data_IF_361082558439
#
_entry.id   IF_361082558439
#
_cell.length_a   1.000
_cell.length_b   1.000
_cell.length_c   1.000
_cell.angle_alpha   90.00
_cell.angle_beta   90.00
_cell.angle_gamma   90.00
#
_symmetry.space_group_name_H-M   'P 1'
#
loop_
_entity.id
_entity.type
_entity.pdbx_description
1 polymer ?
#
# COMPACT_ATOMS: atom_id res chain seq x y z
N UNK A 1 46.29 13.35 26.81
CA UNK A 1 45.75 12.39 25.35
C UNK A 1 44.22 11.92 25.52
N UNK A 2 43.70 12.64 25.07
CA UNK A 2 42.25 13.42 24.93
C UNK A 2 41.43 12.22 24.12
N UNK A 3 40.83 11.26 24.74
CA UNK A 3 39.89 10.67 23.84
C UNK A 3 38.50 11.40 24.08
N UNK A 4 38.40 11.93 22.78
CA UNK A 4 37.36 12.36 22.22
C UNK A 4 36.20 11.26 21.64
N UNK A 5 35.18 11.07 22.94
CA UNK A 5 34.48 9.88 22.72
C UNK A 5 33.54 10.67 21.66
N UNK A 6 33.64 9.70 20.59
CA UNK A 6 32.64 9.56 19.87
C UNK A 6 31.14 9.73 20.54
N UNK A 7 30.68 11.08 20.33
CA UNK A 7 28.62 11.27 21.04
C UNK A 7 27.83 10.81 19.62
N UNK A 8 26.98 9.27 20.11
CA UNK A 8 26.24 9.05 18.76
C UNK A 8 25.53 10.31 18.46
N UNK A 9 25.06 10.85 17.50
CA UNK A 9 24.22 11.77 16.51
C UNK A 9 22.88 12.35 18.04
N UNK A 10 22.85 13.54 18.41
CA UNK A 10 22.35 13.92 19.40
C UNK A 10 21.07 14.30 18.47
N UNK A 11 19.80 13.73 18.86
CA UNK A 11 18.74 14.64 18.61
C UNK A 11 18.23 15.64 19.07
N UNK A 12 18.24 16.86 18.87
CA UNK A 12 17.92 18.52 19.79
C UNK A 12 16.45 17.83 20.59
N UNK A 13 15.87 16.54 20.66
CA UNK A 13 14.96 16.44 21.02
C UNK A 13 14.70 14.88 21.56
N UNK A 14 14.48 14.61 22.52
CA UNK A 14 14.06 13.40 23.17
C UNK A 14 13.40 12.70 22.09
N UNK A 15 14.23 11.34 22.18
CA UNK A 15 14.14 10.65 21.37
C UNK A 15 12.22 9.90 20.83
N UNK A 16 11.45 10.09 22.32
CA UNK A 16 10.54 9.75 22.05
C UNK A 16 9.71 10.08 21.40
N UNK A 17 9.83 11.72 21.63
CA UNK A 17 8.96 12.90 20.87
C UNK A 17 9.51 12.89 19.14
N UNK A 18 10.70 11.96 18.53
CA UNK A 18 10.72 11.98 17.33
C UNK A 18 10.23 10.91 17.05
N UNK A 19 10.68 10.00 17.89
CA UNK A 19 9.52 8.46 17.29
C UNK A 19 8.31 8.91 17.08
N UNK A 20 7.48 9.67 18.21
CA UNK A 20 5.86 10.58 17.74
C UNK A 20 5.73 11.08 16.52
N UNK A 21 6.58 11.97 16.47
CA UNK A 21 6.16 12.81 15.42
C UNK A 21 6.68 11.67 14.04
N UNK A 22 7.56 11.08 13.73
CA UNK A 22 7.63 10.39 12.80
C UNK A 22 6.21 9.29 12.60
N UNK A 23 5.96 8.70 13.73
CA UNK A 23 4.78 7.77 13.98
C UNK A 23 3.54 8.73 13.28
N UNK A 24 3.55 9.80 13.46
CA UNK A 24 1.84 10.80 13.42
C UNK A 24 2.66 11.35 11.78
N UNK A 25 3.46 10.61 10.85
CA UNK A 25 3.38 10.90 9.58
C UNK A 25 3.16 10.26 8.63
N UNK A 26 3.34 8.19 9.35
CA UNK A 26 2.85 7.36 8.53
C UNK A 26 1.61 7.56 8.97
N UNK A 27 0.72 7.97 10.33
CA UNK A 27 -0.43 7.77 10.24
C UNK A 27 -1.28 8.74 9.57
N UNK A 28 -0.86 10.07 9.03
CA UNK A 28 -1.26 11.27 8.02
C UNK A 28 -1.04 9.75 6.79
N UNK A 29 -0.35 9.54 6.38
CA UNK A 29 -0.26 8.93 4.63
C UNK A 29 -1.01 7.85 4.60
N UNK A 30 -1.51 7.07 6.04
CA UNK A 30 -2.13 5.80 6.01
C UNK A 30 -3.52 6.22 5.52
N UNK A 31 -4.16 7.46 6.61
CA UNK A 31 -5.01 7.71 6.60
C UNK A 31 -5.43 9.08 5.16
N UNK A 32 -4.89 9.41 4.77
CA UNK A 32 -5.13 10.38 3.28
C UNK A 32 -4.69 9.19 2.22
N UNK A 33 -4.52 7.90 2.24
CA UNK A 33 -5.00 7.01 1.34
C UNK A 33 -6.00 6.32 1.84
N UNK A 34 -6.41 5.79 2.76
CA UNK A 34 -7.62 5.26 2.91
C UNK A 34 -8.87 5.86 2.94
N UNK A 35 -8.69 7.12 2.64
CA UNK A 35 -9.79 8.76 2.48
C UNK A 35 -10.03 8.47 1.28
N UNK A 36 -9.46 8.50 0.14
CA UNK A 36 -9.66 8.48 -1.02
C UNK A 36 -10.06 6.79 -1.20
N UNK A 37 -9.87 5.89 -1.15
CA UNK A 37 -9.94 4.35 -1.56
C UNK A 37 -11.26 4.20 -1.21
N UNK A 38 -11.76 4.74 -0.12
CA UNK A 38 -13.17 4.41 0.52
C UNK A 38 -13.92 4.90 -0.45
N UNK A 39 -13.66 6.03 -0.66
CA UNK A 39 -15.02 7.08 -1.81
C UNK A 39 -14.35 6.84 -3.06
N UNK A 40 -13.89 5.96 -3.63
CA UNK A 40 -13.60 5.57 -5.19
C UNK A 40 -15.26 5.30 -5.53
N UNK A 41 -16.21 4.41 -5.08
CA UNK A 41 -17.41 4.38 -5.73
C UNK A 41 -18.09 5.92 -5.73
N UNK A 42 -18.43 6.94 -4.83
CA UNK A 42 -18.73 7.86 -4.28
C UNK A 42 -18.52 8.75 -6.08
N UNK A 43 -16.72 8.78 -5.85
CA UNK A 43 -16.47 9.80 -6.69
C UNK A 43 -16.69 8.78 -8.53
N UNK A 44 -16.78 7.51 -8.72
CA UNK A 44 -16.37 7.39 -10.12
C UNK A 44 -18.29 7.26 -10.56
N UNK A 45 -19.32 7.45 -8.95
CA UNK A 45 -20.84 7.83 -9.22
C UNK A 45 -21.21 9.55 -10.05
N UNK A 46 -20.16 10.23 -9.38
CA UNK A 46 -19.77 11.62 -9.53
C UNK A 46 -19.51 11.89 -10.84
N UNK A 47 -18.49 11.51 -11.53
CA UNK A 47 -18.36 11.50 -12.87
C UNK A 47 -19.27 10.62 -13.98
N UNK A 48 -20.33 9.49 -13.65
CA UNK A 48 -20.94 9.16 -13.98
C UNK A 48 -20.15 8.16 -15.22
N UNK A 49 -19.27 7.46 -14.45
CA UNK A 49 -18.32 6.34 -15.28
C UNK A 49 -19.13 5.33 -15.82
N UNK A 50 -19.91 5.11 -16.81
CA UNK A 50 -20.66 3.44 -16.86
C UNK A 50 -19.32 2.56 -17.23
N UNK A 51 -17.99 2.78 -18.09
CA UNK A 51 -16.99 1.61 -18.42
C UNK A 51 -16.21 1.40 -17.62
N UNK A 52 -16.13 0.19 -17.21
CA UNK A 52 -15.28 -0.71 -16.09
C UNK A 52 -13.54 -0.62 -16.51
N UNK A 53 -13.44 -0.15 -18.21
CA UNK A 53 -12.55 -0.28 -18.67
C UNK A 53 -11.67 1.24 -18.64
N UNK A 54 -12.86 2.21 -18.72
CA UNK A 54 -12.41 3.92 -18.90
C UNK A 54 -12.27 4.09 -17.44
N UNK A 55 -12.80 3.60 -16.27
CA UNK A 55 -12.52 3.78 -14.95
C UNK A 55 -11.29 3.26 -14.62
N UNK A 56 -10.83 1.94 -15.07
CA UNK A 56 -9.74 1.40 -14.95
C UNK A 56 -7.98 2.42 -15.33
N UNK A 57 -8.76 3.25 -16.54
CA UNK A 57 -7.75 3.93 -16.92
C UNK A 57 -7.55 5.21 -16.53
N UNK A 58 -8.34 5.86 -15.78
CA UNK A 58 -8.43 6.78 -14.54
C UNK A 58 -7.34 6.41 -13.46
N UNK A 59 -7.93 5.23 -12.68
CA UNK A 59 -7.40 4.90 -11.48
C UNK A 59 -5.67 4.43 -12.16
N UNK A 60 -5.39 3.94 -13.18
CA UNK A 60 -3.84 4.15 -13.45
C UNK A 60 -3.37 4.87 -13.07
N UNK A 61 -3.90 6.34 -13.59
CA UNK A 61 -2.58 7.35 -13.39
C UNK A 61 -2.16 7.56 -12.12
N UNK A 62 -2.98 6.96 -10.83
CA UNK A 62 -1.90 6.66 -9.63
C UNK A 62 -0.72 5.92 -9.43
N UNK A 63 -0.66 4.45 -10.22
CA UNK A 63 0.62 3.89 -10.32
C UNK A 63 1.39 4.60 -10.98
N UNK A 64 0.80 4.94 -12.31
CA UNK A 64 1.92 6.00 -13.33
C UNK A 64 2.65 7.45 -12.48
N UNK A 65 1.71 7.91 -11.84
CA UNK A 65 2.61 9.07 -10.60
C UNK A 65 3.18 8.39 -9.88
N UNK A 66 3.06 7.66 -9.40
CA UNK A 66 4.11 6.86 -8.64
C UNK A 66 5.70 6.25 -9.51
N UNK A 67 5.34 6.27 -10.62
CA UNK A 67 6.33 5.00 -11.13
C UNK A 67 7.14 6.71 -11.23
N UNK A 68 6.42 7.61 -12.32
CA UNK A 68 6.90 8.93 -12.51
C UNK A 68 7.71 9.66 -11.36
N UNK A 69 7.45 9.30 -10.39
CA UNK A 69 7.89 10.17 -9.03
C UNK A 69 9.59 9.33 -8.43
N UNK A 70 9.81 7.97 -9.25
CA UNK A 70 10.76 7.30 -8.44
C UNK A 70 12.26 7.89 -8.49
N UNK A 71 12.60 8.19 -9.77
CA UNK A 71 14.16 9.57 -10.02
C UNK A 71 13.52 10.54 -9.60
N UNK A 72 12.55 10.79 -9.57
CA UNK A 72 12.33 12.78 -8.70
C UNK A 72 12.67 12.24 -6.94
N UNK A 73 11.74 11.09 -6.19
CA UNK A 73 12.35 11.52 -5.01
C UNK A 73 13.48 11.16 -4.38
N UNK A 74 14.09 10.10 -5.30
CA UNK A 74 15.64 9.90 -5.07
C UNK A 74 16.44 10.84 -4.98
N UNK A 75 16.32 11.65 -6.24
CA UNK A 75 17.12 12.84 -6.14
C UNK A 75 17.16 13.87 -5.69
N UNK A 76 15.47 14.44 -4.72
CA UNK A 76 14.64 15.51 -4.39
C UNK A 76 15.28 15.17 -2.23
N UNK A 77 14.62 13.89 -2.21
CA UNK A 77 15.89 13.48 -0.87
C UNK A 77 17.22 13.65 -0.84
N UNK A 78 18.02 13.54 -1.95
CA UNK A 78 19.38 13.92 -1.63
C UNK A 78 19.85 15.23 -1.79
N UNK A 79 19.19 15.91 -2.20
CA UNK A 79 19.24 17.08 -2.60
C UNK A 79 18.56 18.20 -1.58
N UNK A 80 17.46 17.51 -0.59
CA UNK A 80 16.74 18.78 0.10
C UNK A 80 16.55 18.64 1.37
N UNK A 81 16.89 17.00 1.42
CA UNK A 81 16.88 16.40 2.97
C UNK A 81 15.53 15.66 3.07
N UNK A 82 15.57 14.53 3.78
CA UNK A 82 14.28 13.58 4.19
C UNK A 82 13.57 14.15 5.01
N UNK A 83 14.04 15.00 5.84
CA UNK A 83 13.34 16.15 6.60
C UNK A 83 12.48 17.04 5.87
N UNK A 84 12.81 17.96 5.01
CA UNK A 84 12.14 19.01 4.15
C UNK A 84 11.53 17.94 3.33
N UNK A 85 11.58 16.43 2.51
CA UNK A 85 11.05 15.97 1.53
C UNK A 85 9.75 15.47 2.58
N UNK A 86 9.50 14.89 3.42
CA UNK A 86 8.86 14.32 4.38
C UNK A 86 7.44 15.61 4.64
N UNK A 87 7.99 16.49 5.18
CA UNK A 87 6.74 17.67 5.18
C UNK A 87 6.45 18.15 3.60
N UNK A 88 7.26 18.28 2.72
CA UNK A 88 6.38 18.70 1.87
C UNK A 88 5.72 17.86 1.27
N UNK A 89 5.73 16.50 0.86
CA UNK A 89 5.13 15.07 0.22
C UNK A 89 4.17 14.82 0.99
N UNK A 90 3.98 14.66 2.26
CA UNK A 90 2.89 14.68 3.16
C UNK A 90 1.97 15.97 2.96
N UNK A 91 2.13 16.98 2.97
CA UNK A 91 1.10 18.18 2.80
C UNK A 91 1.27 18.07 0.86
N UNK A 92 1.75 17.47 0.33
CA UNK A 92 1.61 17.71 -1.16
C UNK A 92 0.52 16.44 -0.87
N UNK A 93 0.38 15.82 -0.76
CA UNK A 93 -0.31 14.31 -0.62
C UNK A 93 -2.01 14.76 -0.33
N UNK A 94 -1.76 15.65 1.22
CA UNK A 94 -3.01 16.16 1.53
C UNK A 94 -3.66 16.70 0.71
N UNK A 95 -3.01 18.27 -0.25
CA UNK A 95 -3.43 18.88 -1.17
C UNK A 95 -4.21 18.25 -2.33
N UNK A 96 -3.04 17.12 -2.70
CA UNK A 96 -3.58 16.26 -3.65
C UNK A 96 -5.49 15.60 -3.31
N UNK A 97 -5.51 15.25 -2.09
CA UNK A 97 -6.53 14.41 -1.55
C UNK A 97 -7.57 15.35 -2.00
N UNK A 98 -7.51 16.76 -1.36
CA UNK A 98 -8.39 17.82 -1.64
C UNK A 98 -8.57 18.08 -2.61
N UNK A 99 -7.78 18.45 -3.61
CA UNK A 99 -8.33 18.54 -5.53
C UNK A 99 -8.97 17.81 -5.64
N UNK A 100 -8.67 16.46 -5.38
CA UNK A 100 -9.84 15.53 -6.19
C UNK A 100 -11.27 15.89 -5.56
N UNK A 101 -11.44 15.96 -4.46
CA UNK A 101 -12.89 16.92 -4.22
C UNK A 101 -13.48 18.09 -4.71
N UNK A 102 -12.47 18.58 -5.37
CA UNK A 102 -12.74 19.53 -6.34
C UNK A 102 -12.85 19.65 -7.61
N UNK A 103 -12.54 17.89 -7.68
CA UNK A 103 -12.61 18.16 -9.61
C UNK A 103 -13.63 18.13 -10.12
N UNK A 104 -14.05 18.79 -11.00
CA UNK A 104 -15.37 19.16 -12.02
C UNK A 104 -15.30 18.48 -13.06
N UNK A 105 -14.59 17.51 -13.51
CA UNK A 105 -14.29 16.79 -14.75
C UNK A 105 -13.33 15.85 -14.52
N UNK A 106 -13.38 14.66 -15.61
CA UNK A 106 -12.71 13.45 -15.66
C UNK A 106 -11.24 13.71 -15.62
N UNK A 107 -10.96 15.03 -16.74
CA UNK A 107 -9.49 15.26 -16.91
C UNK A 107 -8.81 15.43 -15.70
N UNK A 108 -9.55 17.01 -15.18
CA UNK A 108 -8.85 17.36 -13.77
C UNK A 108 -8.71 15.87 -12.78
N UNK A 109 -9.61 15.44 -12.68
CA UNK A 109 -9.85 14.03 -11.83
C UNK A 109 -8.44 13.01 -12.33
N UNK A 110 -8.13 13.00 -13.25
CA UNK A 110 -6.99 12.26 -13.57
C UNK A 110 -5.80 12.78 -13.14
N UNK A 111 -5.91 14.27 -13.81
CA UNK A 111 -4.43 15.19 -13.28
C UNK A 111 -4.50 14.89 -11.36
N UNK A 112 -5.05 15.41 -10.99
CA UNK A 112 -5.08 15.24 -9.30
C UNK A 112 -5.02 14.00 -9.07
N UNK A 113 -5.28 13.09 -9.54
CA UNK A 113 -5.03 11.47 -8.93
C UNK A 113 -3.25 11.15 -9.47
N UNK A 114 -3.19 11.38 -10.70
CA UNK A 114 -1.77 11.20 -11.00
C UNK A 114 -0.46 12.06 -9.81
N UNK A 115 -0.95 13.78 -9.32
CA UNK A 115 -0.46 14.09 -8.27
C UNK A 115 -0.24 13.07 -7.46
N UNK A 116 -1.87 12.93 -7.06
CA UNK A 116 -1.55 11.88 -5.71
C UNK A 116 -0.65 11.24 -5.70
N UNK A 117 -0.53 10.35 -6.56
CA UNK A 117 0.15 8.92 -6.66
C UNK A 117 1.63 9.56 -6.63
N UNK A 118 2.04 10.62 -7.04
CA UNK A 118 3.57 11.58 -7.01
C UNK A 118 3.81 11.37 -6.20
N UNK A 119 2.69 12.46 -4.89
CA UNK A 119 3.13 12.64 -3.69
C UNK A 119 2.90 11.53 -2.88
N UNK A 120 2.43 10.85 -3.14
CA UNK A 120 2.22 9.07 -2.31
C UNK A 120 3.73 8.69 -2.13
N UNK A 121 3.96 8.52 -3.71
CA UNK A 121 5.64 8.05 -3.16
C UNK A 121 6.63 8.55 -3.20
N UNK A 122 5.97 10.35 -3.10
CA UNK A 122 7.57 10.77 -2.28
C UNK A 122 7.45 10.47 -0.69
N UNK A 123 6.32 10.59 -0.01
CA UNK A 123 6.01 10.30 1.34
C UNK A 123 7.18 8.63 1.08
N UNK A 124 6.60 7.55 0.55
CA UNK A 124 6.90 6.09 0.92
C UNK A 124 8.67 6.08 0.92
N UNK A 125 9.01 7.52 0.13
CA UNK A 125 10.91 7.21 -0.05
C UNK A 125 11.05 8.36 1.26
N UNK A 126 10.61 9.45 1.28
CA UNK A 126 11.02 10.63 2.60
C UNK A 126 10.94 10.35 3.97
N UNK A 127 9.68 9.09 4.15
CA UNK A 127 9.07 8.88 5.45
C UNK A 127 10.05 7.63 5.46
N UNK A 128 10.63 6.53 4.83
CA UNK A 128 11.26 5.06 5.04
C UNK A 128 12.70 5.96 5.38
N UNK A 129 13.48 7.08 4.67
CA UNK A 129 14.66 7.24 4.74
C UNK A 129 14.77 8.37 6.26
N UNK A 130 13.61 8.59 6.81
CA UNK A 130 13.21 9.86 8.23
C UNK A 130 13.42 8.12 9.09
N UNK A 131 12.51 7.18 8.53
CA UNK A 131 12.57 5.94 9.97
C UNK A 131 13.80 5.19 9.48
N UNK A 132 14.73 5.23 9.06
CA UNK A 132 16.18 4.33 9.33
C UNK A 132 16.57 5.30 10.11
N UNK A 133 17.12 7.08 9.72
CA UNK A 133 17.65 7.69 10.59
C UNK A 133 17.20 7.75 11.90
N UNK A 134 16.11 7.06 12.31
CA UNK A 134 15.26 7.32 14.15
C UNK A 134 15.96 5.40 14.44
N UNK A 135 16.01 4.78 13.36
CA UNK A 135 16.63 3.11 13.85
C UNK A 135 17.44 3.44 14.43
N UNK A 136 18.57 4.28 13.79
CA UNK A 136 19.98 4.35 13.91
C UNK A 136 19.82 5.05 15.55
N UNK A 137 18.89 5.76 15.85
CA UNK A 137 19.28 6.86 16.63
C UNK A 137 18.90 5.87 17.75
N UNK A 138 18.15 4.60 17.55
CA UNK A 138 17.36 4.07 18.85
C UNK A 138 18.31 2.83 19.51
N UNK A 139 19.42 2.17 17.84
CA UNK A 139 20.05 1.17 18.02
C UNK A 139 19.15 -0.03 17.92
N UNK A 140 18.24 0.26 17.00
CA UNK A 140 17.17 -1.38 17.42
C UNK A 140 16.40 -0.79 16.07
N UNK A 141 15.76 -2.15 15.14
CA UNK A 141 15.07 -1.87 14.34
C UNK A 141 13.26 -1.95 14.89
N UNK A 142 12.94 -0.21 14.60
CA UNK A 142 11.13 -0.37 15.11
C UNK A 142 10.32 0.70 13.76
N UNK A 143 10.84 0.41 12.67
CA UNK A 143 10.46 0.47 11.33
C UNK A 143 9.13 -0.17 10.80
N UNK A 144 8.59 -1.44 11.84
CA UNK A 144 7.73 -2.47 12.21
C UNK A 144 6.56 -1.34 12.63
N UNK A 145 7.06 -0.60 13.46
CA UNK A 145 6.05 -0.12 14.04
C UNK A 145 5.62 1.52 13.74
N UNK A 146 6.54 2.12 12.79
CA UNK A 146 6.05 2.97 11.73
C UNK A 146 4.79 2.60 10.53
N UNK A 147 4.92 1.56 9.95
CA UNK A 147 4.04 0.89 8.91
C UNK A 147 2.81 0.22 9.54
N UNK A 148 3.15 -0.36 10.62
CA UNK A 148 1.81 -0.79 11.80
C UNK A 148 0.81 0.45 11.79
N UNK A 149 1.58 1.59 11.90
CA UNK A 149 0.64 2.82 12.73
C UNK A 149 0.42 2.97 10.95
N UNK A 150 0.99 2.81 9.99
CA UNK A 150 0.26 3.36 8.58
C UNK A 150 -0.94 2.78 8.18
N UNK A 151 -0.92 1.03 8.37
CA UNK A 151 -1.66 0.19 8.62
C UNK A 151 -3.29 0.47 9.66
N UNK A 152 -3.03 0.65 10.87
CA UNK A 152 -4.03 1.20 11.61
C UNK A 152 -4.62 2.73 11.00
N UNK A 153 -3.83 3.29 10.83
CA UNK A 153 -4.60 4.95 10.16
C UNK A 153 -5.39 4.71 9.09
N UNK A 154 -4.83 3.57 8.71
CA UNK A 154 -5.70 3.11 6.81
C UNK A 154 -6.51 2.63 7.27
N UNK A 155 -6.79 1.71 8.36
CA UNK A 155 -8.12 0.61 8.72
C UNK A 155 -9.20 1.82 9.30
N UNK A 156 -8.37 2.77 10.22
CA UNK A 156 -9.40 4.00 10.87
C UNK A 156 -10.04 5.30 9.88
N UNK A 157 -9.09 5.20 8.65
CA UNK A 157 -9.41 6.01 7.79
C UNK A 157 -10.61 5.09 6.83
N UNK A 158 -10.70 3.97 6.70
CA UNK A 158 -11.72 3.48 5.61
C UNK A 158 -12.90 3.45 6.66
N UNK A 159 -12.95 3.49 7.79
CA UNK A 159 -14.07 3.49 8.89
C UNK A 159 -14.68 4.40 8.83
N UNK A 160 -13.46 5.61 8.92
CA UNK A 160 -13.84 6.87 8.83
C UNK A 160 -14.87 7.25 8.09
N UNK A 161 -14.34 6.76 6.28
CA UNK A 161 -14.67 6.77 5.32
C UNK A 161 -16.37 6.16 4.84
N UNK A 162 -16.27 5.00 5.77
CA UNK A 162 -17.85 4.15 5.61
C UNK A 162 -19.04 5.16 6.32
N UNK A 163 -18.34 5.60 7.46
CA UNK A 163 -19.23 6.63 8.48
C UNK A 163 -19.33 7.74 7.68
N UNK A 164 -18.70 8.40 7.24
CA UNK A 164 -18.99 9.55 6.05
C UNK A 164 -19.77 9.01 5.13
N UNK A 165 -19.75 8.06 4.22
CA UNK A 165 -21.11 7.71 3.04
C UNK A 165 -21.87 7.61 3.90
N UNK A 166 -22.46 6.87 4.97
CA UNK A 166 -23.20 6.69 6.17
C UNK A 166 -24.55 7.85 6.15
N UNK A 167 -23.45 8.78 6.56
CA UNK A 167 -23.59 10.39 7.02
C UNK A 167 -24.34 11.16 5.60
N UNK A 168 -24.14 10.58 4.85
CA UNK A 168 -24.51 11.49 3.38
C UNK A 168 -23.40 12.73 3.11
N UNK A 169 -22.31 12.59 3.69
CA UNK A 169 -20.96 13.81 3.85
C UNK A 169 -20.11 14.00 2.22
N UNK A 170 -20.19 14.32 1.22
CA UNK A 170 -19.41 14.59 0.38
C UNK A 170 -18.30 14.32 0.13
N UNK A 171 -17.84 13.88 -1.04
CA UNK A 171 -15.74 13.60 -1.21
C UNK A 171 -15.67 14.84 -0.62
N UNK A 172 -16.05 15.71 -0.87
CA UNK A 172 -15.39 17.54 -1.60
C UNK A 172 -15.41 17.57 0.63
N UNK A 173 -16.58 17.39 1.49
CA UNK A 173 -16.14 18.00 2.62
C UNK A 173 -15.37 16.62 3.88
N UNK A 174 -15.50 15.33 3.16
CA UNK A 174 -14.32 14.50 3.71
C UNK A 174 -13.30 14.88 3.36
N UNK A 175 -12.37 14.73 2.57
CA UNK A 175 -10.97 15.32 1.77
C UNK A 175 -10.56 16.79 2.51
N UNK A 176 -11.42 17.42 2.69
CA UNK A 176 -11.45 18.45 2.90
C UNK A 176 -10.72 18.33 4.56
N UNK A 177 -11.48 17.36 5.72
CA UNK A 177 -11.62 17.41 6.72
C UNK A 177 -10.24 16.93 7.17
N UNK A 178 -9.91 15.63 6.11
CA UNK A 178 -8.58 14.86 6.05
C UNK A 178 -7.41 15.44 5.77
N UNK A 179 -7.29 16.68 4.80
CA UNK A 179 -6.26 17.26 4.38
C UNK A 179 -6.16 18.18 5.91
N UNK A 180 -7.07 19.26 6.10
CA UNK A 180 -6.92 20.06 7.36
C UNK A 180 -6.25 19.16 8.58
N UNK A 181 -6.55 18.31 8.86
CA UNK A 181 -6.17 17.37 9.85
C UNK A 181 -4.78 17.06 9.88
N UNK A 182 -4.50 16.49 8.31
CA UNK A 182 -2.78 16.49 7.89
C UNK A 182 -2.14 17.57 8.09
N UNK A 183 -2.65 19.07 7.76
CA UNK A 183 -1.81 20.03 7.89
C UNK A 183 -1.65 20.00 9.33
N UNK A 184 -2.38 20.07 9.90
CA UNK A 184 -2.45 20.44 11.26
C UNK A 184 -1.21 19.01 12.13
N UNK A 185 -1.15 17.83 11.63
CA UNK A 185 -0.62 17.10 12.27
C UNK A 185 1.08 17.54 11.94
N UNK A 186 1.35 18.16 10.24
CA UNK A 186 2.34 18.64 9.66
C UNK A 186 3.08 19.39 10.67
N UNK A 187 2.12 20.11 11.15
CA UNK A 187 2.73 21.73 11.47
C UNK A 187 3.15 21.08 13.18
N UNK A 188 2.29 20.85 13.94
CA UNK A 188 2.83 20.22 15.07
C UNK A 188 4.00 19.77 15.04
N UNK A 189 4.14 18.64 14.35
CA UNK A 189 5.34 17.36 14.47
C UNK A 189 6.32 17.66 13.44
N UNK A 190 6.13 18.68 12.56
CA UNK A 190 7.75 18.77 11.46
C UNK A 190 8.77 19.45 12.12
N UNK A 191 9.09 19.97 13.27
CA UNK A 191 10.03 20.36 14.00
C UNK A 191 10.90 19.48 15.06
N UNK A 192 10.18 18.29 15.01
CA UNK A 192 10.67 16.55 15.80
C UNK A 192 11.20 15.91 15.27
N UNK A 193 11.10 16.29 13.25
CA UNK A 193 11.57 15.54 12.75
C UNK A 193 13.43 15.31 12.58
N UNK A 194 14.18 14.33 12.37
CA UNK A 194 15.19 14.54 12.26
C UNK A 194 16.50 15.21 11.31
N UNK A 195 17.35 15.97 11.49
CA UNK A 195 17.95 16.88 10.41
C UNK A 195 19.13 15.75 10.02
N UNK A 196 19.25 15.47 8.78
CA UNK A 196 20.10 14.53 8.28
C UNK A 196 21.13 15.37 8.27
N UNK A 197 22.54 14.81 9.00
CA UNK A 197 23.96 14.82 8.58
C UNK A 197 24.46 14.62 7.18
N UNK A 198 24.83 14.95 5.66
CA UNK A 198 24.97 14.42 4.87
C UNK A 198 25.29 12.61 4.74
N UNK A 199 24.67 12.31 4.01
CA UNK A 199 24.74 10.81 4.27
C UNK A 199 26.38 10.41 3.41
N UNK A 200 27.38 10.17 3.33
CA UNK A 200 28.52 9.74 2.46
C UNK A 200 27.93 9.08 1.24
N UNK A 201 28.43 10.34 0.41
CA UNK A 201 27.73 9.42 -1.25
C UNK A 201 28.91 8.24 -1.43
N UNK A 202 28.12 7.11 -1.02
CA UNK A 202 28.65 5.68 -1.24
C UNK A 202 28.54 5.23 -2.68
N UNK A 203 29.61 5.27 -3.67
CA UNK A 203 29.47 4.88 -4.88
C UNK A 203 28.55 4.01 -5.22
N UNK A 204 27.30 4.08 -5.88
CA UNK A 204 26.71 2.90 -6.18
C UNK A 204 27.30 1.94 -7.02
N UNK A 205 26.70 1.11 -6.33
CA UNK A 205 27.87 -0.74 -7.75
C UNK A 205 26.81 0.15 -8.62
N UNK A 206 27.47 -0.73 -9.79
CA UNK A 206 27.10 -0.63 -11.08
C UNK A 206 26.04 -1.66 -11.23
N UNK A 207 24.62 -1.03 -10.80
CA UNK A 207 23.45 -0.98 -10.80
C UNK A 207 22.83 -2.26 -11.71
N UNK A 208 23.62 -1.88 -13.33
CA UNK A 208 23.67 -2.46 -14.80
C UNK A 208 24.15 -4.01 -14.78
N UNK A 209 25.16 -3.96 -13.75
CA UNK A 209 25.57 -5.40 -14.45
C UNK A 209 24.88 -6.49 -13.64
N UNK A 210 23.96 -5.81 -12.54
CA UNK A 210 22.69 -6.93 -11.41
C UNK A 210 21.83 -6.79 -12.38
N UNK A 211 21.46 -5.94 -13.21
CA UNK A 211 20.12 -6.10 -13.80
C UNK A 211 19.99 -6.95 -15.26
N UNK A 212 21.22 -6.78 -15.88
CA UNK A 212 21.59 -7.68 -17.01
C UNK A 212 21.67 -9.18 -16.50
N UNK A 213 21.73 -9.68 -15.39
CA UNK A 213 22.02 -11.05 -14.96
C UNK A 213 21.28 -11.28 -13.11
N UNK A 214 20.01 -10.88 -13.18
CA UNK A 214 19.23 -11.01 -12.05
C UNK A 214 19.19 -12.30 -11.34
N UNK A 215 19.64 -12.61 -10.12
CA UNK A 215 19.35 -13.84 -9.36
C UNK A 215 18.04 -14.58 -9.86
N UNK A 216 17.65 -16.00 -10.08
CA UNK A 216 16.68 -16.56 -10.12
C UNK A 216 15.67 -16.36 -8.97
N UNK A 217 16.66 -15.85 -7.54
CA UNK A 217 16.02 -15.86 -6.50
C UNK A 217 14.88 -14.97 -6.66
N UNK A 218 15.66 -13.82 -6.90
CA UNK A 218 14.73 -12.26 -6.90
C UNK A 218 13.84 -12.28 -8.29
N UNK A 219 14.17 -13.23 -9.32
CA UNK A 219 12.64 -13.30 -10.21
C UNK A 219 11.60 -13.90 -9.55
N UNK A 220 11.92 -14.93 -9.29
CA UNK A 220 11.07 -15.77 -8.21
C UNK A 220 9.60 -14.73 -7.25
N UNK A 221 10.74 -14.36 -6.63
CA UNK A 221 11.09 -13.18 -4.99
C UNK A 221 9.66 -12.42 -6.09
N UNK A 222 10.05 -11.59 -7.01
CA UNK A 222 9.46 -10.89 -7.57
C UNK A 222 8.14 -11.01 -8.40
N UNK A 223 8.04 -12.09 -9.22
CA UNK A 223 6.85 -12.52 -9.73
C UNK A 223 5.47 -12.38 -8.49
N UNK A 224 6.15 -13.32 -7.57
CA UNK A 224 4.89 -13.44 -6.25
C UNK A 224 4.82 -11.85 -5.51
N UNK A 225 5.94 -11.00 -5.84
CA UNK A 225 5.11 -9.87 -5.40
C UNK A 225 4.39 -9.22 -6.22
N UNK A 226 4.76 -8.96 -7.50
CA UNK A 226 3.66 -8.89 -9.21
C UNK A 226 2.77 -8.98 -8.59
N UNK A 227 2.16 -10.66 -8.11
CA UNK A 227 0.90 -11.40 -8.28
C UNK A 227 0.48 -10.23 -6.73
N UNK A 228 0.78 -10.31 -5.64
CA UNK A 228 0.52 -9.48 -4.25
C UNK A 228 0.11 -8.40 -4.62
N UNK A 229 0.92 -7.67 -5.58
CA UNK A 229 0.66 -5.72 -5.50
C UNK A 229 -0.59 -5.67 -6.51
N UNK A 230 -0.74 -7.03 -7.49
CA UNK A 230 -2.50 -7.21 -8.21
C UNK A 230 -3.65 -7.39 -7.25
N UNK A 231 -3.28 -8.24 -6.57
CA UNK A 231 -4.30 -8.33 -5.55
C UNK A 231 -4.71 -7.59 -4.84
N UNK A 232 -3.38 -6.80 -3.91
CA UNK A 232 -3.70 -5.59 -3.27
C UNK A 232 -4.26 -4.22 -4.02
N UNK A 233 -4.02 -4.15 -5.07
CA UNK A 233 -4.81 -2.89 -5.89
C UNK A 233 -6.11 -3.15 -6.14
N UNK A 234 -6.36 -4.71 -6.43
CA UNK A 234 -7.37 -4.99 -6.58
C UNK A 234 -8.72 -4.83 -5.30
N UNK A 235 -8.18 -5.10 -4.35
CA UNK A 235 -9.10 -4.96 -3.07
C UNK A 235 -8.89 -3.60 -2.83
N UNK A 236 -7.90 -2.45 -3.14
CA UNK A 236 -7.73 -1.12 -2.83
C UNK A 236 -9.06 -0.61 -3.62
N UNK A 237 -8.88 -0.50 -4.99
CA UNK A 237 -9.28 0.23 -5.87
C UNK A 237 -10.78 -0.12 -6.38
N UNK A 238 -11.14 -0.91 -6.30
CA UNK A 238 -12.12 -2.37 -6.40
C UNK A 238 -13.52 -2.80 -5.76
N UNK A 239 -12.67 -2.96 -4.23
CA UNK A 239 -13.92 -3.93 -3.10
C UNK A 239 -14.47 -2.91 -3.03
N UNK A 240 -14.79 -1.48 -3.19
CA UNK A 240 -15.83 -0.97 -2.58
C UNK A 240 -17.43 -0.59 -3.98
N UNK A 241 -16.37 -0.91 -5.37
CA UNK A 241 -17.14 -1.17 -6.33
C UNK A 241 -17.67 -2.62 -6.48
N UNK A 242 -17.12 -3.29 -5.63
CA UNK A 242 -17.93 -4.73 -6.03
C UNK A 242 -18.87 -4.63 -5.56
N UNK A 243 -18.73 -4.25 -3.95
CA UNK A 243 -20.47 -4.23 -3.60
C UNK A 243 -21.49 -3.34 -3.93
N UNK A 244 -21.10 -2.16 -4.75
CA UNK A 244 -21.96 -1.56 -5.03
C UNK A 244 -22.38 -2.28 -6.73
N UNK A 245 -22.00 -2.72 -7.57
CA UNK A 245 -21.73 -3.03 -9.15
C UNK A 245 -22.56 -4.87 -8.68
N UNK A 246 -21.53 -5.35 -7.87
CA UNK A 246 -21.91 -6.73 -8.35
C UNK A 246 -22.70 -7.41 -7.32
N UNK A 247 -22.68 -6.75 -5.49
CA UNK A 247 -23.65 -7.19 -4.90
C UNK A 247 -24.95 -6.30 -4.53
N UNK A 248 -25.10 -5.29 -5.67
CA UNK A 248 -26.09 -4.28 -5.72
C UNK A 248 -26.80 -3.42 -4.43
N UNK A 249 -25.89 -3.72 -2.93
CA UNK A 249 -26.13 -3.22 -1.90
C UNK A 249 -26.33 -1.62 -1.56
N UNK A 250 -27.50 -1.41 -0.36
CA UNK A 250 -27.45 0.41 -0.51
C UNK A 250 -25.88 0.99 -0.05
N UNK A 251 -25.38 2.13 0.26
CA UNK A 251 -24.19 2.93 0.43
C UNK A 251 -24.05 1.94 1.99
N UNK A 252 -25.04 1.78 2.76
CA UNK A 252 -24.59 1.42 4.33
C UNK A 252 -24.40 0.25 4.63
N UNK A 253 -24.36 -0.82 3.67
CA UNK A 253 -23.87 -1.99 3.42
C UNK A 253 -22.53 -2.35 2.16
N UNK A 254 -21.98 -1.31 1.65
CA UNK A 254 -20.53 -0.82 0.97
C UNK A 254 -19.39 -1.18 1.96
N UNK A 255 -19.39 -2.39 2.98
CA UNK A 255 -18.36 -2.44 3.92
C UNK A 255 -17.05 -3.18 3.04
N UNK A 256 -16.99 -3.65 1.74
CA UNK A 256 -16.14 -4.55 1.58
C UNK A 256 -14.58 -3.62 1.66
N UNK A 257 -14.39 -2.47 1.57
CA UNK A 257 -12.97 -1.90 1.53
C UNK A 257 -12.77 -1.89 3.31
N UNK A 258 -13.88 -1.52 4.15
CA UNK A 258 -13.45 -1.22 5.70
C UNK A 258 -13.02 -3.12 6.23
N UNK A 259 -13.93 -3.94 5.60
CA UNK A 259 -13.80 -4.97 6.53
C UNK A 259 -12.23 -6.04 6.25
N UNK A 260 -12.08 -5.71 4.79
CA UNK A 260 -10.41 -5.92 3.87
C UNK A 260 -9.37 -5.32 4.66
N UNK A 261 -9.17 -3.99 5.31
CA UNK A 261 -8.37 -3.34 5.62
C UNK A 261 -8.34 -3.88 7.26
N UNK A 262 -9.38 -4.40 7.72
CA UNK A 262 -9.44 -4.42 9.00
C UNK A 262 -9.04 -5.67 9.72
N UNK A 263 -8.99 -6.53 8.24
CA UNK A 263 -8.51 -8.14 8.39
C UNK A 263 -6.46 -7.72 7.25
N UNK A 264 -6.59 -6.92 7.09
CA UNK A 264 -5.23 -6.77 6.61
C UNK A 264 -4.73 -6.04 7.84
N UNK A 265 -4.80 -5.40 8.30
CA UNK A 265 -4.39 -4.81 9.88
C UNK A 265 -4.16 -5.85 11.01
N UNK A 266 -5.15 -6.69 10.95
CA UNK A 266 -4.98 -7.92 12.17
C UNK A 266 -3.83 -8.55 11.67
N UNK A 267 -3.51 -8.85 10.00
CA UNK A 267 -2.58 -10.11 9.73
C UNK A 267 -1.53 -9.47 9.90
N UNK A 268 -0.84 -8.18 9.22
CA UNK A 268 0.07 -7.46 9.55
C UNK A 268 0.83 -7.79 11.28
N UNK A 269 -0.27 -7.71 12.16
CA UNK A 269 0.34 -8.03 13.64
C UNK A 269 0.48 -9.25 13.74
N UNK A 270 -0.14 -10.37 13.48
CA UNK A 270 0.11 -11.34 13.76
C UNK A 270 1.66 -12.51 13.15
N UNK A 271 1.33 -11.07 11.56
CA UNK A 271 2.47 -11.91 10.70
C UNK A 271 4.07 -12.30 11.61
N UNK A 272 4.69 -11.90 12.68
CA UNK A 272 5.72 -12.46 13.13
C UNK A 272 5.46 -13.44 14.41
N UNK A 273 4.41 -13.29 14.63
CA UNK A 273 3.68 -14.63 15.66
C UNK A 273 3.94 -16.06 14.29
N UNK A 274 2.94 -15.49 13.60
CA UNK A 274 2.61 -16.85 12.49
C UNK A 274 4.08 -17.66 11.74
N UNK A 275 5.21 -16.30 12.10
CA UNK A 275 6.37 -16.52 11.35
C UNK A 275 7.44 -18.18 12.54
N UNK A 276 6.84 -17.46 13.59
CA UNK A 276 7.78 -18.77 15.09
C UNK A 276 7.34 -19.81 14.81
N UNK A 277 5.75 -20.10 14.65
CA UNK A 277 5.12 -21.39 14.24
C UNK A 277 4.82 -21.72 13.23
N UNK A 278 4.67 -21.69 12.02
CA UNK A 278 4.97 -21.91 11.26
C UNK A 278 5.76 -21.92 10.30
N UNK A 279 6.82 -21.13 10.54
CA UNK A 279 7.63 -20.44 9.17
C UNK A 279 7.53 -19.70 7.73
N UNK A 280 8.48 -18.75 7.80
CA UNK A 280 8.32 -18.26 6.64
C UNK A 280 7.26 -19.08 5.39
N UNK A 281 7.72 -19.83 4.82
CA UNK A 281 6.84 -20.95 3.56
C UNK A 281 5.54 -20.94 4.03
N UNK A 282 5.53 -21.69 5.01
CA UNK A 282 4.12 -22.16 5.09
C UNK A 282 3.17 -20.36 5.17
N UNK A 283 3.73 -19.87 6.17
CA UNK A 283 2.96 -18.41 6.17
C UNK A 283 2.71 -18.16 4.24
N UNK A 284 3.43 -17.60 3.72
CA UNK A 284 3.24 -17.49 2.25
C UNK A 284 1.97 -18.46 1.05
N UNK A 285 2.34 -20.14 1.57
CA UNK A 285 1.14 -20.71 1.13
C UNK A 285 0.16 -20.82 1.50
N UNK A 286 -0.65 -20.32 3.26
CA UNK A 286 -1.27 -20.32 3.52
C UNK A 286 -1.90 -18.52 3.07
N UNK A 287 -1.35 -17.81 2.81
CA UNK A 287 -1.64 -16.29 2.50
C UNK A 287 -1.77 -16.45 1.02
N UNK A 288 -1.44 -17.38 0.33
CA UNK A 288 -2.05 -17.79 -1.94
C UNK A 288 -3.14 -18.60 -1.40
N UNK A 289 -3.16 -18.89 -0.12
CA UNK A 289 -4.53 -20.27 -0.32
C UNK A 289 -6.19 -19.35 0.26
N UNK A 290 -5.63 -18.39 0.93
CA UNK A 290 -6.38 -17.63 1.54
C UNK A 290 -6.86 -16.41 0.61
N UNK A 291 -6.22 -15.85 -0.09
CA UNK A 291 -6.03 -15.09 -1.44
C UNK A 291 -7.19 -15.60 -2.61
N UNK A 292 -6.90 -17.07 -2.93
CA UNK A 292 -7.41 -17.61 -4.01
C UNK A 292 -9.14 -18.07 -3.05
N UNK A 293 -9.00 -18.40 -2.18
CA UNK A 293 -10.11 -19.07 -1.26
C UNK A 293 -11.18 -18.06 -1.37
N UNK A 294 -10.30 -16.34 -0.78
CA UNK A 294 -11.28 -15.60 -0.60
C UNK A 294 -11.52 -14.58 -1.85
N UNK A 295 -11.31 -14.74 -2.87
CA UNK A 295 -11.79 -14.42 -3.77
C UNK A 295 -12.77 -15.39 -4.60
N UNK A 296 -12.63 -16.33 -4.56
CA UNK A 296 -13.37 -17.67 -4.81
C UNK A 296 -15.08 -17.74 -4.39
N UNK A 297 -14.59 -17.49 -2.89
CA UNK A 297 -16.29 -17.57 -2.31
C UNK A 297 -16.71 -16.26 -2.30
N UNK A 298 -16.28 -14.78 -2.82
CA UNK A 298 -17.22 -13.99 -3.05
C UNK A 298 -17.03 -13.68 -4.74
N UNK A 299 -16.53 -14.33 -5.44
CA UNK A 299 -17.20 -14.29 -6.90
C UNK A 299 -18.26 -15.85 -7.46
N UNK A 300 -17.79 -16.92 -6.74
CA UNK A 300 -18.73 -17.76 -7.07
C UNK A 300 -20.13 -18.27 -5.85
N UNK A 301 -19.32 -18.10 -4.75
CA UNK A 301 -20.75 -18.11 -3.72
C UNK A 301 -21.64 -16.99 -3.18
N UNK A 302 -20.97 -15.86 -3.09
CA UNK A 302 -21.63 -14.26 -2.54
C UNK A 302 -22.97 -13.99 -3.66
N UNK A 303 -23.13 -14.79 -5.05
CA UNK A 303 -23.99 -14.46 -5.81
C UNK A 303 -25.34 -15.23 -5.37
N UNK A 304 -24.74 -16.65 -5.04
CA UNK A 304 -26.13 -17.27 -4.81
C UNK A 304 -26.78 -17.24 -4.02
N UNK A 305 -27.16 -16.33 -2.86
CA UNK A 305 -27.85 -16.44 -1.97
C UNK A 305 -28.92 -15.90 -2.70
N UNK A 306 -30.44 -15.17 -2.20
CA UNK A 306 -31.04 -14.09 -2.49
C UNK A 306 -31.16 -13.07 -1.34
N UNK A 307 -30.95 -13.59 0.17
CA UNK A 307 -30.84 -12.59 1.02
C UNK A 307 -29.49 -11.47 1.28
N UNK A 308 -30.29 -10.54 1.16
CA UNK A 308 -28.89 -9.54 0.77
C UNK A 308 -27.77 -9.15 2.24
N UNK A 309 -28.22 -9.72 3.22
CA UNK A 309 -27.68 -9.72 4.59
C UNK A 309 -26.38 -11.09 4.51
N UNK A 310 -26.84 -12.08 3.78
CA UNK A 310 -25.90 -13.40 3.45
C UNK A 310 -24.85 -12.85 2.54
N UNK A 311 -25.56 -12.38 1.42
CA UNK A 311 -24.65 -11.95 0.41
C UNK A 311 -23.31 -11.29 0.96
N UNK A 312 -24.18 -10.03 1.61
CA UNK A 312 -22.61 -9.24 2.06
C UNK A 312 -22.12 -9.98 3.45
N UNK A 313 -22.40 -10.91 4.16
CA UNK A 313 -21.29 -11.60 5.65
C UNK A 313 -20.55 -12.45 4.24
N UNK A 314 -21.58 -13.22 3.44
CA UNK A 314 -20.20 -14.18 2.37
C UNK A 314 -18.92 -13.45 2.34
N UNK A 315 -19.45 -12.17 1.07
CA UNK A 315 -18.97 -11.57 0.60
C UNK A 315 -17.31 -10.95 1.55
N UNK A 316 -17.81 -10.46 2.70
CA UNK A 316 -17.51 -10.10 4.01
C UNK A 316 -16.23 -10.85 4.06
N UNK A 317 -16.77 -12.29 4.14
CA UNK A 317 -15.63 -13.40 4.89
C UNK A 317 -14.68 -13.45 3.81
N UNK A 318 -15.03 -13.29 2.57
CA UNK A 318 -14.14 -13.83 1.37
C UNK A 318 -13.07 -12.63 1.33
N UNK A 319 -13.01 -10.94 1.67
CA UNK A 319 -12.68 -10.23 1.83
C UNK A 319 -11.79 -10.28 2.88
N UNK A 320 -11.77 -10.84 3.65
CA UNK A 320 -11.38 -11.03 5.35
C UNK A 320 -10.69 -12.36 4.84
N UNK A 321 -10.96 -13.25 4.47
CA UNK A 321 -9.84 -13.77 3.38
C UNK A 321 -8.75 -13.34 2.78
N UNK A 322 -8.74 -12.87 2.05
CA UNK A 322 -7.87 -11.79 1.37
C UNK A 322 -6.97 -11.05 1.99
N UNK A 323 -7.67 -10.17 2.73
CA UNK A 323 -6.80 -9.20 3.89
C UNK A 323 -5.77 -10.13 4.56
N UNK A 324 -6.34 -10.70 4.92
CA UNK A 324 -5.36 -11.89 6.07
C UNK A 324 -4.46 -12.08 4.90
N UNK A 325 -4.52 -12.83 3.81
CA UNK A 325 -3.19 -13.62 2.88
C UNK A 325 -2.39 -12.32 2.41
N UNK A 326 -2.99 -10.89 2.05
CA UNK A 326 -1.91 -9.99 1.59
C UNK A 326 -1.13 -9.56 2.71
N UNK A 327 -1.60 -8.98 3.68
CA UNK A 327 -1.25 -8.94 4.81
C UNK A 327 0.43 -8.80 5.69
N UNK A 328 0.86 -10.21 5.20
CA UNK A 328 2.09 -10.52 5.23
C UNK A 328 3.18 -10.69 3.93
N UNK A 329 2.56 -11.30 2.72
CA UNK A 329 3.11 -10.77 1.64
C UNK A 329 4.20 -10.03 0.93
N UNK A 330 4.08 -8.82 0.98
CA UNK A 330 5.66 -8.13 1.19
C UNK A 330 6.36 -8.08 2.40
N UNK A 331 6.50 -7.82 3.33
CA UNK A 331 7.29 -8.18 4.61
C UNK A 331 7.84 -9.43 4.13
N UNK A 332 7.44 -10.36 3.93
CA UNK A 332 7.82 -12.34 3.75
C UNK A 332 8.74 -11.81 2.82
N UNK A 333 8.84 -11.45 1.98
CA UNK A 333 9.46 -11.41 0.27
C UNK A 333 10.79 -10.77 0.64
N UNK A 334 10.63 -9.10 1.08
CA UNK A 334 11.88 -9.20 1.66
C UNK A 334 12.74 -9.50 2.86
N UNK A 335 11.65 -10.03 3.61
CA UNK A 335 12.83 -10.40 4.42
C UNK A 335 13.21 -11.73 3.91
N UNK A 336 12.93 -12.71 2.64
CA UNK A 336 13.83 -13.56 2.03
C UNK A 336 14.79 -13.05 1.29
N UNK A 337 14.76 -11.77 0.33
CA UNK A 337 15.55 -11.16 -0.16
C UNK A 337 16.86 -11.12 0.78
N UNK A 338 16.51 -10.02 2.09
CA UNK A 338 17.42 -9.88 2.86
C UNK A 338 18.27 -11.74 3.58
N UNK A 339 17.56 -12.79 3.56
CA UNK A 339 18.55 -13.68 4.12
C UNK A 339 19.24 -14.27 2.94
N UNK A 340 18.43 -14.66 1.90
CA UNK A 340 19.05 -15.55 0.81
C UNK A 340 19.78 -14.86 -0.82
N UNK A 341 19.62 -13.48 -0.98
CA UNK A 341 20.16 -13.09 -1.84
C UNK A 341 21.58 -12.83 -1.79
N UNK A 342 22.31 -13.10 -2.35
CA UNK A 342 23.74 -12.57 -2.64
C UNK A 342 23.98 -11.80 -3.38
N UNK A 343 22.91 -11.24 -3.60
CA UNK A 343 23.28 -9.74 -4.59
C UNK A 343 23.21 -8.62 -3.92
N UNK A 344 23.90 -7.28 -3.32
CA UNK A 344 23.64 -6.77 -2.47
C UNK A 344 22.44 -6.16 -2.21
N UNK A 345 21.98 -6.27 -1.07
CA UNK A 345 20.66 -5.87 -0.55
C UNK A 345 19.72 -5.22 -1.07
N UNK A 346 20.73 -3.64 -0.92
CA UNK A 346 19.77 -2.26 -1.63
C UNK A 346 19.35 -2.66 -3.56
N UNK A 347 20.28 -3.32 -4.14
CA UNK A 347 20.41 -3.62 -5.27
C UNK A 347 19.34 -4.76 -5.87
N UNK A 348 19.19 -5.92 -4.76
CA UNK A 348 18.25 -6.60 -4.52
C UNK A 348 16.87 -6.41 -4.43
N UNK A 349 16.51 -5.27 -3.18
CA UNK A 349 15.47 -4.85 -3.47
C UNK A 349 15.18 -3.82 -4.05
N UNK A 350 15.58 -3.64 -5.08
CA UNK A 350 15.60 -2.29 -6.04
C UNK A 350 15.04 -4.13 -7.18
N UNK A 351 15.72 -4.61 -7.63
CA UNK A 351 15.14 -5.36 -8.62
C UNK A 351 13.95 -5.82 -7.86
N UNK A 352 13.93 -6.60 -7.20
CA UNK A 352 12.49 -7.42 -6.26
C UNK A 352 11.26 -6.12 -6.94
N UNK A 353 11.66 -5.06 -6.40
CA UNK A 353 10.33 -3.87 -6.34
C UNK A 353 10.26 -3.18 -7.65
N UNK A 354 11.12 -3.41 -8.62
CA UNK A 354 10.88 -3.12 -9.87
C UNK A 354 9.96 -4.14 -10.87
N UNK A 355 10.42 -5.23 -10.14
CA UNK A 355 9.15 -6.58 -10.89
C UNK A 355 7.77 -6.55 -10.31
N UNK A 356 8.12 -6.47 -8.56
CA UNK A 356 6.65 -6.15 -8.16
C UNK A 356 5.51 -5.30 -8.54
N UNK A 357 6.44 -4.10 -8.76
CA UNK A 357 5.44 -2.94 -9.19
C UNK A 357 5.15 -2.91 -10.75
N UNK A 358 5.25 -3.92 -11.24
CA UNK A 358 4.86 -3.93 -12.28
C UNK A 358 3.42 -4.24 -12.76
N UNK A 359 2.63 -5.29 -11.05
CA UNK A 359 2.10 -5.58 -10.89
C UNK A 359 0.57 -4.44 -10.15
N UNK A 360 0.80 -3.12 -9.63
CA UNK A 360 0.09 -2.28 -9.16
C UNK A 360 0.22 -1.28 -10.40
N UNK A 361 0.99 -1.21 -11.73
CA UNK A 361 0.96 -0.66 -13.10
C UNK A 361 -0.51 -1.61 -13.88
N UNK A 362 0.05 -2.59 -14.30
CA UNK A 362 -1.24 -3.49 -14.37
C UNK A 362 -2.99 -3.76 -14.15
N UNK A 363 -2.79 -3.79 -12.83
CA UNK A 363 -4.22 -3.82 -11.76
C UNK A 363 -5.22 -3.37 -12.07
N UNK A 364 -5.04 -2.18 -12.32
CA UNK A 364 -6.53 -1.37 -12.68
C UNK A 364 -7.16 -1.64 -14.50
N UNK A 365 -6.05 -1.26 -15.43
CA UNK A 365 -6.23 -1.95 -16.48
C UNK A 365 -6.37 -3.32 -16.59
N UNK A 366 -6.18 -4.32 -16.08
CA UNK A 366 -7.05 -5.88 -16.35
C UNK A 366 -8.40 -5.90 -15.69
N UNK A 367 -8.10 -5.21 -14.48
CA UNK A 367 -9.72 -5.86 -14.00
C UNK A 367 -10.95 -4.84 -14.59
N UNK A 368 -10.05 -3.58 -15.14
CA UNK A 368 -11.39 -2.62 -15.89
C UNK A 368 -11.79 -3.47 -16.90
N UNK A 369 -10.63 -3.71 -17.80
CA UNK A 369 -10.73 -4.66 -19.28
C UNK A 369 -12.00 -5.65 -18.73
N UNK A 370 -10.96 -6.72 -17.96
CA UNK A 370 -11.86 -8.04 -17.18
C UNK A 370 -13.68 -7.88 -17.48
N UNK A 371 -13.71 -6.54 -16.41
CA UNK A 371 -14.84 -6.35 -15.73
C UNK A 371 -15.82 -5.48 -17.16
N UNK A 372 -15.43 -4.81 -18.40
CA UNK A 372 -15.58 -3.83 -19.52
C UNK A 372 -16.23 -5.60 -19.73
N UNK A 373 -15.94 -6.49 -20.52
CA UNK A 373 -15.74 -7.59 -21.59
C UNK A 373 -17.01 -8.58 -20.80
N UNK A 374 -16.63 -9.14 -19.62
CA UNK A 374 -17.67 -9.90 -18.74
C UNK A 374 -18.33 -9.48 -17.82
N UNK A 375 -17.75 -9.20 -16.76
CA UNK A 375 -18.32 -8.40 -15.58
C UNK A 375 -17.15 -8.57 -14.06
N UNK A 376 -17.31 -7.34 -13.01
CA UNK A 376 -16.03 -7.55 -12.40
C UNK A 376 -15.57 -9.15 -11.51
N UNK A 377 -16.78 -9.92 -11.55
CA UNK A 377 -17.10 -10.93 -10.65
C UNK A 377 -15.80 -11.99 -11.79
N UNK A 378 -15.64 -11.74 -12.40
CA UNK A 378 -14.77 -12.62 -13.61
C UNK A 378 -13.30 -12.15 -13.01
N UNK A 379 -13.62 -10.97 -13.52
CA UNK A 379 -11.96 -10.07 -13.00
C UNK A 379 -11.58 -10.60 -11.63
N UNK A 380 -12.34 -10.69 -10.11
CA UNK A 380 -12.28 -11.56 -9.30
C UNK A 380 -11.53 -12.70 -9.04
N UNK A 381 -12.19 -13.82 -9.86
CA UNK A 381 -11.84 -14.69 -10.71
C UNK A 381 -10.50 -14.94 -10.89
N UNK A 382 -10.23 -14.51 -12.16
CA UNK A 382 -8.77 -14.26 -12.58
C UNK A 382 -7.65 -13.60 -11.32
N UNK A 383 -8.36 -12.59 -10.57
CA UNK A 383 -6.91 -12.27 -9.48
C UNK A 383 -7.21 -13.28 -8.62
N UNK A 384 -8.09 -14.05 -8.37
CA UNK A 384 -7.92 -15.10 -7.18
C UNK A 384 -7.12 -16.61 -7.67
N UNK A 385 -6.82 -16.28 -9.15
CA UNK A 385 -6.24 -17.54 -9.76
C UNK A 385 -4.88 -17.12 -9.61
N UNK A 386 -4.68 -15.43 -8.91
CA UNK A 386 -2.74 -15.26 -8.68
C UNK A 386 -2.66 -15.66 -7.57
N UNK A 387 -3.57 -16.22 -6.40
CA UNK A 387 -3.56 -16.61 -5.08
C UNK A 387 -3.12 -17.69 -5.22
N UNK A 388 -3.74 -18.64 -5.95
CA UNK A 388 -3.33 -20.38 -6.34
C UNK A 388 -1.93 -19.91 -7.07
N UNK A 389 -1.59 -18.82 -8.38
CA UNK A 389 -0.03 -19.09 -8.26
C UNK A 389 0.71 -18.81 -7.65
N UNK A 390 0.62 -17.99 -6.49
CA UNK A 390 1.20 -17.71 -5.39
C UNK A 390 1.55 -19.19 -4.42
N UNK A 391 0.59 -19.84 -3.97
CA UNK A 391 0.49 -20.91 -3.61
C UNK A 391 1.51 -22.01 -4.38
N UNK A 392 1.04 -22.17 -5.53
CA UNK A 392 1.95 -23.23 -6.01
C UNK A 392 3.57 -22.73 -6.29
N UNK A 393 3.56 -21.56 -6.62
CA UNK A 393 5.38 -20.86 -6.44
C UNK A 393 5.60 -20.94 -4.85
N UNK A 394 4.87 -20.71 -4.18
CA UNK A 394 5.94 -21.20 -2.86
C UNK A 394 6.26 -22.37 -2.55
N UNK A 395 5.31 -23.09 -3.00
CA UNK A 395 5.58 -24.95 -3.10
C UNK A 395 6.71 -25.37 -3.72
N UNK A 396 6.74 -25.08 -5.02
CA UNK A 396 7.54 -25.88 -5.92
C UNK A 396 8.84 -24.95 -5.83
N UNK A 397 9.24 -23.82 -5.83
CA UNK A 397 10.12 -22.81 -6.67
C UNK A 397 10.96 -23.18 -5.12
N UNK A 398 12.69 -23.45 -5.18
CA UNK A 398 13.49 -23.56 -4.74
C UNK A 398 13.76 -22.45 -3.52
N UNK A 399 13.17 -20.88 -3.91
CA UNK A 399 13.15 -19.76 -3.44
C UNK A 399 12.54 -19.73 -1.96
N UNK A 400 11.56 -20.35 -2.36
CA UNK A 400 10.51 -20.53 -0.71
C UNK A 400 11.25 -21.87 -0.15
N UNK A 401 11.80 -22.48 -0.39
CA UNK A 401 12.29 -24.16 0.52
C UNK A 401 12.91 -23.70 1.81
N UNK A 402 12.89 -24.23 2.41
CA UNK A 402 13.41 -23.91 4.10
C UNK A 402 14.84 -25.03 3.88
N UNK A 403 16.33 -24.28 3.52
CA UNK A 403 17.10 -25.09 3.83
C UNK A 403 17.39 -25.65 4.81
#
# INVERSE_FOLDING_TARGET
MNEKMNTPLGSAFPKERVRYAMLSFFLAQGLCFSSWASRIPDVKDFFEVNYAFYWGLVLFLIPVGKFVAIPLAGYLVSKLGSRIMAQASVLGYALALFAIGTAHNIYLLGVYLFCFGVFWNLCDISLNTQGIGIERLYGRTIMASFHGGWSLAACLGALIGFIMIVSGVTPFWHFTLIALLIGVTVLVSRKYLQEEKEAEKKEAPALLSFIRKPEMLLIQLGIVGLFALVVESAMFDWSGLYFESVLQVPKSLQIGFLVFMVMMTVGRFLTNSAYSVLGKQKVLQLAGFFIFAGFFISAMLGGMFESMTVKVIVNSLGFMLVGLGISCMVPTIYSLVGAKSKTPVGIALTILSSISFIGSLIAPLLIGAISQAFNMKYAYIVVGLLGLCILLMTTFCKAFKNN
#
